data_IF_327187921009
#
_entry.id   IF_327187921009
#
_cell.length_a   1.000
_cell.length_b   1.000
_cell.length_c   1.000
_cell.angle_alpha   90.00
_cell.angle_beta   90.00
_cell.angle_gamma   90.00
#
_symmetry.space_group_name_H-M   'P 1'
#
loop_
_entity.id
_entity.type
_entity.pdbx_description
1 polymer ?
#
# COMPACT_ATOMS: atom_id res chain seq x y z
N UNK A 1 67.57 48.94 -26.94
CA UNK A 1 69.15 48.88 -26.49
C UNK A 1 69.35 47.63 -26.12
N UNK A 2 69.73 46.21 -27.26
CA UNK A 2 70.73 45.80 -28.05
C UNK A 2 71.49 45.55 -26.39
N UNK A 3 71.61 43.81 -26.63
CA UNK A 3 72.39 43.34 -27.49
C UNK A 3 71.92 41.69 -26.41
N UNK A 4 71.29 40.63 -26.97
CA UNK A 4 72.03 39.57 -28.12
C UNK A 4 73.44 38.99 -27.94
N UNK A 5 73.65 37.61 -27.38
CA UNK A 5 74.76 36.77 -27.78
C UNK A 5 74.25 35.36 -27.26
N UNK A 6 73.96 34.44 -28.62
CA UNK A 6 73.78 32.90 -28.33
C UNK A 6 75.24 32.05 -28.13
N UNK A 7 75.59 31.33 -28.24
CA UNK A 7 75.48 30.28 -28.78
C UNK A 7 74.47 28.56 -28.88
N UNK A 8 74.12 28.21 -30.14
CA UNK A 8 74.95 27.51 -31.00
C UNK A 8 74.99 25.85 -30.79
N UNK A 9 74.04 25.43 -31.60
CA UNK A 9 73.52 24.04 -31.31
C UNK A 9 74.79 23.13 -32.05
N UNK A 10 74.86 21.86 -31.55
CA UNK A 10 74.60 20.96 -32.49
C UNK A 10 73.59 19.69 -32.89
N UNK A 11 72.90 19.75 -33.78
CA UNK A 11 72.07 18.62 -34.17
C UNK A 11 72.79 17.42 -34.54
N UNK A 12 72.65 16.14 -33.88
CA UNK A 12 73.25 14.99 -34.54
C UNK A 12 72.11 13.73 -34.70
N UNK A 13 71.44 14.07 -36.32
CA UNK A 13 70.70 13.20 -36.94
C UNK A 13 70.19 12.20 -36.49
N UNK A 14 68.96 11.64 -36.50
CA UNK A 14 68.76 10.69 -37.65
C UNK A 14 68.38 9.17 -36.85
N UNK A 15 67.78 8.74 -36.25
CA UNK A 15 66.93 7.35 -35.93
C UNK A 15 65.57 7.52 -36.40
N UNK A 16 65.31 7.21 -37.86
CA UNK A 16 64.79 5.87 -38.55
C UNK A 16 63.33 6.15 -37.76
N UNK A 17 62.36 6.38 -38.65
CA UNK A 17 61.03 5.57 -38.64
C UNK A 17 61.31 4.24 -38.68
N UNK A 18 60.53 3.85 -37.36
CA UNK A 18 59.56 2.27 -37.00
C UNK A 18 59.12 2.73 -35.18
N UNK A 19 58.58 2.98 -35.41
CA UNK A 19 57.73 2.99 -34.02
C UNK A 19 55.99 2.78 -34.09
N UNK A 20 55.85 3.51 -35.66
CA UNK A 20 53.82 3.83 -35.74
C UNK A 20 53.15 2.37 -35.98
N UNK A 21 53.83 1.18 -35.95
CA UNK A 21 53.20 -0.27 -36.46
C UNK A 21 53.01 -0.57 -35.32
N UNK A 22 53.74 -0.44 -33.92
CA UNK A 22 53.73 -1.37 -32.53
C UNK A 22 52.66 -0.57 -31.77
N UNK A 23 51.89 0.40 -31.74
CA UNK A 23 50.96 0.76 -31.09
C UNK A 23 49.42 0.95 -31.52
N UNK A 24 49.49 0.39 -33.06
CA UNK A 24 48.02 0.29 -33.43
C UNK A 24 47.91 -1.30 -33.34
N UNK A 25 48.24 -2.08 -32.79
CA UNK A 25 48.72 -3.60 -33.04
C UNK A 25 48.08 -4.19 -31.56
N UNK A 26 48.68 -3.18 -30.82
CA UNK A 26 47.88 -3.34 -29.18
C UNK A 26 46.82 -3.08 -28.94
N UNK A 27 46.63 -1.92 -29.64
CA UNK A 27 45.05 -1.07 -29.37
C UNK A 27 44.14 -1.94 -30.08
N UNK A 28 44.31 -3.08 -31.07
CA UNK A 28 43.51 -4.00 -31.94
C UNK A 28 43.51 -5.09 -30.99
N UNK A 29 44.24 -5.73 -30.23
CA UNK A 29 44.32 -6.50 -29.36
C UNK A 29 43.23 -6.54 -28.78
N UNK A 30 43.66 -5.64 -27.68
CA UNK A 30 42.67 -5.15 -26.35
C UNK A 30 41.12 -4.54 -26.91
N UNK A 31 40.61 -4.16 -28.58
CA UNK A 31 39.12 -4.32 -28.78
C UNK A 31 38.67 -5.58 -29.26
N UNK A 32 39.69 -6.95 -29.23
CA UNK A 32 39.37 -8.06 -29.72
C UNK A 32 38.90 -8.66 -28.36
N UNK A 33 39.59 -8.40 -27.09
CA UNK A 33 39.33 -9.09 -25.75
C UNK A 33 37.64 -9.03 -25.31
N UNK A 34 36.99 -7.78 -25.67
CA UNK A 34 35.84 -7.61 -25.39
C UNK A 34 34.89 -8.15 -26.38
N UNK A 35 34.44 -9.72 -26.53
CA UNK A 35 33.58 -10.62 -27.61
C UNK A 35 32.36 -10.10 -27.00
N UNK A 36 31.34 -9.46 -27.52
CA UNK A 36 29.30 -9.02 -27.57
C UNK A 36 29.28 -10.51 -26.72
N UNK A 37 29.28 -11.40 -27.40
CA UNK A 37 29.16 -13.02 -27.01
C UNK A 37 29.46 -13.26 -25.46
N UNK A 38 30.32 -12.54 -24.58
CA UNK A 38 30.81 -12.93 -23.84
C UNK A 38 30.08 -12.16 -22.73
N UNK A 39 29.33 -11.44 -22.63
CA UNK A 39 27.72 -10.23 -21.98
C UNK A 39 27.42 -11.19 -21.77
N UNK A 40 27.90 -11.83 -20.28
CA UNK A 40 26.04 -12.98 -19.55
C UNK A 40 25.46 -12.17 -19.32
N UNK A 41 23.94 -12.65 -19.48
CA UNK A 41 22.76 -11.40 -18.98
C UNK A 41 22.70 -11.72 -17.35
N UNK A 42 23.03 -11.06 -16.96
CA UNK A 42 22.65 -10.63 -15.65
C UNK A 42 20.79 -11.41 -15.19
N UNK A 43 21.57 -12.58 -14.66
CA UNK A 43 19.88 -13.32 -14.39
C UNK A 43 19.24 -12.48 -13.39
N UNK A 44 18.27 -12.16 -13.42
CA UNK A 44 17.09 -11.36 -12.34
C UNK A 44 17.45 -9.74 -12.82
N UNK A 45 17.92 -9.28 -14.19
CA UNK A 45 17.76 -7.90 -14.12
C UNK A 45 16.58 -7.14 -13.96
N UNK A 46 15.06 -7.84 -13.64
CA UNK A 46 14.17 -7.03 -13.49
C UNK A 46 14.00 -6.71 -11.75
N UNK A 47 14.56 -7.90 -11.43
CA UNK A 47 14.75 -7.78 -9.81
C UNK A 47 15.68 -6.65 -9.44
N UNK A 48 16.68 -6.96 -9.60
CA UNK A 48 17.63 -6.33 -9.24
C UNK A 48 17.27 -4.71 -9.68
N UNK A 49 16.84 -4.39 -10.84
CA UNK A 49 16.44 -3.22 -11.42
C UNK A 49 15.65 -2.61 -10.11
N UNK A 50 14.69 -3.53 -9.58
CA UNK A 50 13.63 -3.20 -8.60
C UNK A 50 14.28 -2.76 -7.22
N UNK A 51 15.54 -3.99 -7.02
CA UNK A 51 16.06 -3.79 -5.62
C UNK A 51 16.95 -2.10 -5.58
N UNK A 52 17.90 -2.31 -6.87
CA UNK A 52 18.69 -1.36 -6.71
C UNK A 52 17.70 0.54 -6.25
N UNK A 53 16.64 0.28 -7.09
CA UNK A 53 15.74 1.56 -6.87
C UNK A 53 15.12 1.79 -5.41
N UNK A 54 15.03 0.53 -4.74
CA UNK A 54 14.49 0.55 -3.68
C UNK A 54 15.59 1.19 -2.41
N UNK A 55 17.19 0.80 -3.18
CA UNK A 55 18.26 1.69 -2.45
C UNK A 55 18.20 3.15 -2.12
N UNK A 56 17.70 3.51 -3.51
CA UNK A 56 17.52 5.13 -3.29
C UNK A 56 17.39 5.81 -1.77
N UNK A 57 18.21 6.51 -1.77
CA UNK A 57 17.93 7.02 -0.13
C UNK A 57 16.87 8.27 -0.40
N UNK A 58 15.56 8.10 0.06
CA UNK A 58 15.13 9.46 -0.09
C UNK A 58 14.57 9.68 1.47
N UNK A 59 14.72 11.85 1.32
CA UNK A 59 13.99 12.47 2.35
C UNK A 59 13.09 11.80 3.01
N UNK A 60 12.43 11.83 3.77
CA UNK A 60 11.25 12.05 4.00
C UNK A 60 10.73 12.77 5.28
N UNK A 61 9.66 14.13 4.78
CA UNK A 61 9.38 15.19 5.53
C UNK A 61 8.23 14.87 6.55
N UNK A 62 8.22 14.96 7.78
CA UNK A 62 7.15 14.81 8.59
C UNK A 62 5.52 15.14 7.68
N UNK A 63 4.91 15.91 7.10
CA UNK A 63 4.55 15.87 5.99
C UNK A 63 4.36 14.56 4.81
N UNK A 64 5.12 14.21 4.51
CA UNK A 64 5.40 12.97 3.64
C UNK A 64 4.78 11.98 4.61
N UNK A 65 5.07 11.68 5.92
CA UNK A 65 4.53 10.71 6.73
C UNK A 65 2.81 10.79 6.83
N UNK A 66 2.73 11.68 7.08
CA UNK A 66 1.02 12.08 6.97
C UNK A 66 0.16 11.98 5.88
N UNK A 67 0.78 12.26 4.73
CA UNK A 67 0.18 11.52 3.19
C UNK A 67 0.57 10.28 3.53
N UNK A 68 1.23 9.66 3.70
CA UNK A 68 1.88 8.05 3.20
C UNK A 68 0.66 7.56 4.58
N UNK A 69 0.90 8.00 5.65
CA UNK A 69 -0.33 7.56 6.82
C UNK A 69 -1.88 7.39 6.37
N UNK A 70 -2.26 8.51 5.33
CA UNK A 70 -3.91 8.90 4.30
C UNK A 70 -3.40 7.78 3.37
N UNK A 71 -2.75 7.28 2.71
CA UNK A 71 -2.50 6.56 1.80
C UNK A 71 -2.48 5.24 2.03
N UNK A 72 -1.92 4.81 2.94
CA UNK A 72 -1.69 3.39 3.86
C UNK A 72 -3.49 3.42 4.13
N UNK A 73 -3.93 3.84 4.93
CA UNK A 73 -5.09 3.42 5.49
C UNK A 73 -6.44 3.55 4.41
N UNK A 74 -6.02 4.47 3.28
CA UNK A 74 -7.17 4.54 2.03
C UNK A 74 -7.03 3.23 1.67
N UNK A 75 -5.83 2.38 1.62
CA UNK A 75 -5.27 1.14 0.63
C UNK A 75 -6.09 -0.09 1.44
N UNK A 76 -5.17 0.01 2.40
CA UNK A 76 -6.10 -1.19 4.08
C UNK A 76 -7.28 -1.05 3.68
N UNK A 77 -8.14 0.09 4.24
CA UNK A 77 -9.84 -0.01 4.46
C UNK A 77 -10.33 -0.42 3.13
N UNK A 78 -10.27 0.49 1.84
CA UNK A 78 -10.56 -0.18 0.74
C UNK A 78 -10.26 -1.20 0.07
N UNK A 79 -9.50 -1.90 0.70
CA UNK A 79 -9.02 -3.59 0.37
C UNK A 79 -10.27 -4.20 1.03
N UNK A 80 -10.22 -3.87 2.12
CA UNK A 80 -10.90 -4.88 3.22
C UNK A 80 -12.83 -4.41 3.10
N UNK A 81 -12.81 -3.15 2.37
CA UNK A 81 -14.06 -2.96 2.23
C UNK A 81 -14.47 -3.99 0.74
N UNK A 82 -13.83 -3.91 -0.07
CA UNK A 82 -13.81 -4.74 -1.57
C UNK A 82 -13.98 -5.90 -1.26
N UNK A 83 -12.99 -6.80 -0.21
CA UNK A 83 -12.93 -8.02 -0.17
C UNK A 83 -14.63 -7.95 0.86
N UNK A 84 -15.21 -7.90 2.08
CA UNK A 84 -15.73 -7.80 2.53
C UNK A 84 -17.48 -7.82 1.82
N UNK A 85 -17.71 -6.93 0.62
CA UNK A 85 -18.50 -6.90 0.45
C UNK A 85 -19.00 -7.99 -0.94
N UNK A 86 -17.44 -8.53 -1.42
CA UNK A 86 -17.35 -9.79 -2.70
C UNK A 86 -18.03 -10.96 -1.80
N UNK A 87 -17.82 -10.93 -0.44
CA UNK A 87 -17.82 -12.46 0.33
C UNK A 87 -18.89 -12.05 0.67
N UNK A 88 -19.71 -11.73 1.18
CA UNK A 88 -20.55 -11.33 1.58
C UNK A 88 -21.75 -10.99 0.32
N UNK A 89 -21.56 -10.65 -0.64
CA UNK A 89 -22.24 -11.18 -1.82
C UNK A 89 -22.63 -12.67 -2.31
N UNK A 90 -21.02 -13.28 -2.05
CA UNK A 90 -21.33 -14.55 -2.08
C UNK A 90 -22.22 -15.17 -1.23
N UNK A 91 -21.45 -15.21 0.12
CA UNK A 91 -22.19 -16.20 1.36
C UNK A 91 -24.02 -16.01 1.26
N UNK A 92 -24.45 -14.91 0.99
CA UNK A 92 -25.91 -14.34 1.05
C UNK A 92 -26.34 -14.77 0.23
N UNK A 93 -25.67 -15.52 -1.08
CA UNK A 93 -26.16 -16.01 -2.18
C UNK A 93 -26.49 -17.40 -1.75
N UNK A 94 -25.22 -18.04 -1.19
CA UNK A 94 -25.21 -19.28 -0.86
C UNK A 94 -26.03 -19.88 0.44
N UNK A 95 -26.24 -18.98 1.40
CA UNK A 95 -27.32 -19.41 2.75
C UNK A 95 -27.35 -18.56 3.16
N UNK A 96 -27.57 -17.41 2.81
CA UNK A 96 -28.26 -15.73 3.23
C UNK A 96 -27.93 -15.65 4.60
N UNK A 97 -28.60 -14.55 5.46
CA UNK A 97 -28.32 -13.65 6.41
C UNK A 97 -27.29 -15.26 7.85
N UNK A 98 -27.24 -16.37 7.79
CA UNK A 98 -27.22 -17.26 8.53
C UNK A 98 -25.64 -17.87 8.42
N UNK A 99 -25.67 -17.67 6.85
CA UNK A 99 -24.43 -17.93 6.42
C UNK A 99 -23.14 -16.93 6.64
N UNK A 100 -23.87 -15.49 5.60
CA UNK A 100 -23.31 -14.37 5.70
C UNK A 100 -22.71 -13.54 7.11
N UNK A 101 -23.77 -14.10 8.00
CA UNK A 101 -22.52 -12.99 9.48
C UNK A 101 -21.47 -13.67 9.97
N UNK A 102 -21.18 -14.41 9.61
CA UNK A 102 -19.60 -15.14 9.63
C UNK A 102 -18.62 -14.27 9.30
N UNK A 103 -18.53 -13.48 8.18
CA UNK A 103 -17.75 -13.03 7.70
C UNK A 103 -17.46 -11.84 7.48
N UNK A 104 -18.51 -10.82 8.77
CA UNK A 104 -18.24 -9.44 9.02
C UNK A 104 -17.04 -8.76 9.59
N UNK A 105 -16.40 -9.69 9.48
CA UNK A 105 -14.71 -9.30 10.25
C UNK A 105 -14.16 -9.10 8.90
N UNK A 106 -13.45 -8.06 8.37
CA UNK A 106 -13.18 -8.34 7.07
C UNK A 106 -11.46 -7.64 7.44
N UNK A 107 -11.16 -7.07 8.62
CA UNK A 107 -10.30 -6.93 9.56
C UNK A 107 -9.09 -8.58 9.76
N UNK A 108 -9.85 -9.35 9.91
CA UNK A 108 -9.17 -10.60 9.91
C UNK A 108 -8.84 -11.07 8.26
N UNK A 109 -9.45 -10.71 8.10
CA UNK A 109 -9.06 -11.21 6.14
C UNK A 109 -7.68 -11.79 6.04
N UNK A 110 -7.02 -12.74 5.07
CA UNK A 110 -5.87 -13.21 4.93
C UNK A 110 -5.09 -11.74 4.36
N UNK A 111 -5.96 -11.63 3.38
CA UNK A 111 -4.62 -10.35 2.79
C UNK A 111 -5.24 -8.79 3.43
N UNK A 112 -5.90 -8.67 4.14
CA UNK A 112 -5.70 -7.78 4.85
C UNK A 112 -5.29 -7.48 6.30
N UNK A 113 -5.15 -8.70 6.51
CA UNK A 113 -4.04 -8.57 7.99
C UNK A 113 -2.36 -8.87 7.12
N UNK A 114 -2.31 -9.57 5.98
CA UNK A 114 -0.91 -9.61 5.28
C UNK A 114 -0.52 -7.93 5.46
N UNK A 115 -2.09 -7.17 4.56
CA UNK A 115 -1.29 -5.61 4.16
C UNK A 115 -1.20 -5.17 5.39
N UNK A 116 -1.93 -5.17 6.50
CA UNK A 116 -1.83 -4.54 7.80
C UNK A 116 -0.30 -4.77 8.72
N UNK A 117 0.04 -5.66 8.49
CA UNK A 117 1.33 -6.23 8.77
C UNK A 117 2.65 -5.48 7.94
N UNK A 118 2.70 -5.58 6.42
CA UNK A 118 3.09 -4.54 5.81
C UNK A 118 3.55 -3.01 6.07
N UNK A 119 2.32 -2.50 6.73
CA UNK A 119 2.17 -1.20 7.08
C UNK A 119 2.31 -1.11 8.53
N UNK A 120 2.37 -2.30 9.08
CA UNK A 120 2.26 -2.09 10.79
C UNK A 120 1.18 -1.71 11.63
N UNK A 121 -0.12 -1.87 10.93
CA UNK A 121 -1.08 -1.39 11.11
C UNK A 121 -1.78 -1.85 12.31
N UNK A 122 -3.02 -1.42 13.18
CA UNK A 122 -3.49 -2.32 13.77
C UNK A 122 -5.14 -2.10 13.59
N UNK A 123 -5.97 -2.07 12.25
CA UNK A 123 -6.95 -1.73 11.95
C UNK A 123 -8.01 -2.41 12.75
N UNK A 124 -9.15 -1.59 13.02
CA UNK A 124 -10.26 -2.02 13.75
C UNK A 124 -11.75 -1.13 13.01
N UNK A 125 -12.55 -1.66 13.27
CA UNK A 125 -14.21 -1.15 12.98
C UNK A 125 -14.54 -0.54 14.22
N UNK A 126 -15.02 0.12 14.40
CA UNK A 126 -15.89 0.99 15.57
C UNK A 126 -16.93 1.80 15.30
N UNK A 127 -17.81 1.60 16.07
CA UNK A 127 -19.15 1.92 16.35
C UNK A 127 -20.08 2.67 17.44
N UNK A 128 -20.80 3.66 17.49
CA UNK A 128 -21.89 3.89 18.61
C UNK A 128 -22.70 2.68 18.47
N UNK A 129 -23.40 2.13 17.48
CA UNK A 129 -24.33 0.47 17.70
C UNK A 129 -23.56 -0.39 16.81
N UNK A 130 -22.83 -0.96 18.00
CA UNK A 130 -22.38 -2.19 17.12
C UNK A 130 -22.90 -3.81 17.39
N UNK A 131 -22.63 -4.37 16.13
CA UNK A 131 -23.11 -5.58 16.47
C UNK A 131 -22.51 -6.91 17.47
N UNK A 132 -21.19 -6.53 17.43
CA UNK A 132 -20.35 -6.88 18.33
C UNK A 132 -19.56 -5.91 19.27
N UNK A 133 -20.07 -6.23 20.69
CA UNK A 133 -19.95 -5.29 21.57
C UNK A 133 -18.36 -4.60 21.89
N UNK A 134 -17.42 -5.59 21.36
CA UNK A 134 -15.87 -5.16 21.11
C UNK A 134 -15.70 -4.17 20.12
N UNK A 135 -17.05 -3.67 19.39
CA UNK A 135 -16.61 -2.35 18.19
C UNK A 135 -17.22 -1.78 18.76
N UNK A 136 -17.45 -1.04 20.24
CA UNK A 136 -18.54 -0.04 20.56
C UNK A 136 -17.38 0.89 20.49
N UNK A 137 -17.34 1.91 20.09
CA UNK A 137 -16.57 3.43 20.54
C UNK A 137 -17.53 4.61 20.89
N UNK A 138 -17.32 5.55 21.40
CA UNK A 138 -17.77 6.73 21.29
C UNK A 138 -17.33 7.56 20.26
N UNK A 139 -18.05 7.95 19.21
CA UNK A 139 -17.69 8.76 17.96
C UNK A 139 -18.13 9.93 17.89
N UNK A 140 -17.29 11.36 18.18
CA UNK A 140 -17.86 12.42 18.28
C UNK A 140 -18.59 12.78 16.23
N UNK A 141 -19.50 13.82 16.59
CA UNK A 141 -19.86 14.21 14.98
C UNK A 141 -18.81 14.94 14.26
N UNK A 142 -17.44 15.51 15.03
CA UNK A 142 -16.36 15.60 14.06
C UNK A 142 -15.90 14.60 13.24
N UNK A 143 -15.67 13.52 13.74
CA UNK A 143 -14.62 12.27 13.93
C UNK A 143 -15.75 11.50 12.55
N UNK A 144 -16.68 11.80 12.87
CA UNK A 144 -17.66 11.20 11.85
C UNK A 144 -18.03 12.17 10.41
N UNK A 145 -17.60 13.53 10.45
CA UNK A 145 -17.41 14.62 9.12
C UNK A 145 -17.21 14.32 8.07
N UNK A 146 -17.73 14.24 6.74
CA UNK A 146 -17.51 14.17 5.48
C UNK A 146 -16.70 14.76 4.94
N UNK A 147 -16.72 16.28 5.36
CA UNK A 147 -15.85 16.95 4.48
C UNK A 147 -14.57 16.94 4.41
N UNK A 148 -13.79 16.06 5.63
CA UNK A 148 -12.92 15.67 5.65
C UNK A 148 -12.23 13.94 5.62
N UNK A 149 -12.82 13.30 4.46
CA UNK A 149 -13.74 11.92 4.18
C UNK A 149 -11.88 11.36 5.36
N UNK A 150 -11.01 11.42 5.60
CA UNK A 150 -10.71 11.03 6.51
C UNK A 150 -9.51 11.98 7.57
N UNK A 151 -9.74 11.64 9.29
CA UNK A 151 -8.90 11.89 10.16
C UNK A 151 -7.19 11.40 10.51
N UNK A 152 -6.64 12.14 10.03
CA UNK A 152 -4.99 11.89 10.09
C UNK A 152 -4.48 12.45 11.21
N UNK A 153 -4.04 12.12 12.22
CA UNK A 153 -3.11 12.80 12.88
C UNK A 153 -2.10 12.23 13.52
N UNK A 154 -0.83 12.44 14.06
CA UNK A 154 0.41 12.14 14.15
C UNK A 154 0.49 12.28 16.01
N UNK A 155 -0.37 10.63 16.97
CA UNK A 155 0.14 10.95 17.84
C UNK A 155 1.34 11.08 18.88
N UNK A 156 1.98 10.35 18.09
CA UNK A 156 3.71 9.99 18.72
C UNK A 156 4.80 10.59 17.29
N UNK A 157 6.17 9.96 18.11
CA UNK A 157 7.02 10.48 17.03
C UNK A 157 7.23 9.39 16.14
N UNK A 158 6.43 8.03 16.94
CA UNK A 158 6.48 6.50 16.13
C UNK A 158 5.30 6.27 16.10
N UNK A 159 3.97 7.07 16.25
CA UNK A 159 2.75 6.49 15.79
C UNK A 159 2.17 7.13 15.12
N UNK A 160 1.43 7.06 14.08
CA UNK A 160 0.54 7.64 13.02
C UNK A 160 -1.09 7.05 13.43
N UNK A 161 -1.87 7.94 13.31
CA UNK A 161 -3.44 7.61 13.59
C UNK A 161 -4.52 8.11 12.24
N UNK A 162 -5.02 7.13 11.77
CA UNK A 162 -6.03 7.14 10.76
C UNK A 162 -7.25 6.97 10.97
N UNK A 163 -8.48 7.65 10.90
CA UNK A 163 -10.12 7.08 10.65
C UNK A 163 -10.64 7.61 9.30
N UNK A 164 -11.28 6.98 8.77
CA UNK A 164 -12.39 6.70 8.08
C UNK A 164 -13.56 6.51 8.26
N UNK A 165 -14.98 7.54 7.89
CA UNK A 165 -16.15 6.71 8.04
C UNK A 165 -16.73 5.82 7.06
N UNK A 166 -17.26 4.65 8.09
CA UNK A 166 -18.31 3.71 7.40
C UNK A 166 -19.90 4.14 6.78
N UNK A 167 -19.80 4.25 5.73
CA UNK A 167 -21.36 4.69 4.79
C UNK A 167 -21.84 3.37 4.42
N UNK A 168 -22.78 2.94 4.69
CA UNK A 168 -23.74 2.08 4.20
C UNK A 168 -24.46 2.36 2.94
N UNK A 169 -23.12 2.46 1.67
CA UNK A 169 -23.92 2.89 0.51
C UNK A 169 -24.25 1.43 -0.34
N UNK A 170 -24.14 0.25 0.39
CA UNK A 170 -24.49 -0.87 -0.89
C UNK A 170 -26.15 -1.37 -0.11
N UNK A 171 -26.90 -1.75 -1.22
CA UNK A 171 -28.01 -2.55 -0.29
C UNK A 171 -27.48 -3.62 -0.32
N UNK A 172 -26.62 -4.72 -0.11
CA UNK A 172 -26.19 -6.17 0.33
C UNK A 172 -26.32 -5.64 1.82
N UNK A 173 -25.84 -4.58 2.57
CA UNK A 173 -25.61 -4.40 3.77
C UNK A 173 -27.14 -4.75 4.42
N UNK A 174 -27.87 -3.78 4.35
CA UNK A 174 -29.46 -4.00 4.32
C UNK A 174 -30.04 -4.98 4.74
N UNK A 175 -29.24 -6.01 4.43
CA UNK A 175 -30.16 -7.91 4.65
C UNK A 175 -29.69 -8.10 5.91
N UNK A 176 -28.61 -7.29 6.75
CA UNK A 176 -28.36 -7.39 7.90
C UNK A 176 -28.33 -6.42 8.94
N UNK A 177 -28.14 -5.07 8.34
CA UNK A 177 -28.40 -3.68 8.76
C UNK A 177 -29.61 -2.60 9.00
N UNK A 178 -30.22 -2.81 8.06
CA UNK A 178 -31.64 -2.48 7.12
C UNK A 178 -32.74 -2.52 8.49
N UNK A 179 -33.99 -2.08 8.09
CA UNK A 179 -34.85 -2.26 8.91
C UNK A 179 -35.50 -3.32 8.90
N UNK A 180 -35.88 -3.47 9.95
CA UNK A 180 -36.60 -5.20 10.77
C UNK A 180 -37.87 -4.98 10.09
N UNK A 181 -38.48 -6.42 9.72
CA UNK A 181 -39.41 -6.93 8.89
C UNK A 181 -39.62 -6.13 7.88
N UNK A 182 -38.22 -5.06 7.20
CA UNK A 182 -38.49 -4.62 5.90
C UNK A 182 -37.45 -5.28 4.86
N UNK A 183 -36.32 -4.84 5.42
CA UNK A 183 -34.83 -5.04 5.18
C UNK A 183 -34.27 -6.04 5.31
N UNK A 184 -34.87 -6.82 6.69
CA UNK A 184 -34.60 -7.76 7.53
C UNK A 184 -35.29 -8.72 7.28
N UNK A 185 -35.98 -9.73 6.83
CA UNK A 185 -36.57 -10.93 7.23
C UNK A 185 -36.66 -11.63 8.70
N UNK A 186 -37.77 -11.81 9.40
CA UNK A 186 -37.92 -11.66 10.52
C UNK A 186 -37.11 -13.60 10.79
N UNK A 187 -37.15 -14.40 10.28
CA UNK A 187 -36.00 -15.40 10.46
C UNK A 187 -34.67 -15.18 10.21
N UNK A 188 -34.10 -14.06 9.66
CA UNK A 188 -32.84 -13.50 9.73
C UNK A 188 -32.63 -12.91 10.76
N UNK A 189 -33.84 -12.07 11.39
CA UNK A 189 -33.85 -11.33 12.53
C UNK A 189 -33.44 -12.06 13.53
N UNK A 190 -34.36 -13.20 14.12
CA UNK A 190 -34.42 -14.43 14.68
C UNK A 190 -33.11 -14.63 14.94
N UNK A 191 -32.25 -15.29 14.01
CA UNK A 191 -30.77 -15.79 13.63
C UNK A 191 -30.02 -14.76 14.39
N UNK A 192 -30.14 -13.70 14.33
CA UNK A 192 -29.55 -11.98 13.93
C UNK A 192 -29.30 -12.25 16.07
N UNK A 193 -30.57 -11.98 16.36
CA UNK A 193 -30.51 -11.81 18.15
C UNK A 193 -29.93 -13.24 18.47
N UNK A 194 -30.38 -14.52 18.04
CA UNK A 194 -29.74 -15.86 18.90
C UNK A 194 -28.06 -15.41 18.95
N UNK A 195 -27.62 -15.70 17.75
CA UNK A 195 -25.77 -15.30 17.48
C UNK A 195 -25.48 -13.87 18.07
N UNK A 196 -26.23 -12.83 17.96
CA UNK A 196 -25.85 -11.63 19.02
C UNK A 196 -26.68 -11.23 19.71
N UNK A 197 -26.72 -11.60 20.74
CA UNK A 197 -27.77 -10.88 22.11
C UNK A 197 -27.78 -9.32 22.30
N UNK A 198 -26.76 -8.90 22.27
CA UNK A 198 -26.16 -7.35 22.49
C UNK A 198 -26.37 -6.43 21.19
N UNK A 199 -26.46 -7.17 20.00
CA UNK A 199 -26.82 -6.13 18.94
C UNK A 199 -27.64 -5.05 18.92
N UNK A 200 -27.03 -4.13 18.54
CA UNK A 200 -27.58 -2.81 18.23
C UNK A 200 -27.72 -2.30 16.55
N UNK A 201 -27.14 -2.93 16.15
CA UNK A 201 -26.57 -2.49 14.48
C UNK A 201 -28.08 -2.69 13.32
N UNK A 202 -29.37 -2.61 13.61
CA UNK A 202 -29.87 -2.85 12.73
C UNK A 202 -30.51 -1.48 12.65
N UNK A 203 -31.89 -1.04 11.29
CA UNK A 203 -32.68 0.02 11.30
C UNK A 203 -31.43 1.37 10.53
N UNK A 204 -30.14 0.56 9.93
CA UNK A 204 -29.60 1.99 8.86
C UNK A 204 -30.24 1.94 7.71
N UNK A 205 -30.06 3.01 7.14
CA UNK A 205 -30.74 3.36 5.32
C UNK A 205 -29.63 3.75 4.70
N UNK A 206 -29.49 3.67 3.18
CA UNK A 206 -28.52 3.54 2.36
C UNK A 206 -27.98 5.35 2.93
N UNK A 207 -26.61 5.70 2.23
CA UNK A 207 -25.94 6.57 2.92
C UNK A 207 -25.74 7.06 4.45
N UNK A 208 -26.60 6.11 5.03
CA UNK A 208 -26.05 6.59 6.71
C UNK A 208 -24.55 5.81 7.32
N UNK A 209 -23.77 7.02 8.20
CA UNK A 209 -22.79 6.46 8.69
C UNK A 209 -23.28 5.27 9.84
N UNK A 210 -22.42 4.33 9.29
CA UNK A 210 -22.49 2.89 10.77
C UNK A 210 -21.13 3.05 11.59
N UNK A 211 -20.42 3.72 11.12
CA UNK A 211 -19.35 3.76 12.09
C UNK A 211 -18.35 4.45 11.74
N UNK A 212 -16.96 3.73 12.12
CA UNK A 212 -15.28 4.52 11.36
C UNK A 212 -14.69 3.27 11.40
N UNK A 213 -13.82 3.23 10.04
CA UNK A 213 -12.09 2.23 10.15
C UNK A 213 -11.32 3.31 10.91
N UNK A 214 -10.86 2.65 12.45
CA UNK A 214 -9.73 3.67 12.75
C UNK A 214 -8.42 2.51 12.72
N UNK A 215 -7.08 2.88 12.76
CA UNK A 215 -5.70 2.77 12.64
C UNK A 215 -4.88 3.53 13.43
N UNK A 216 -4.12 2.65 13.98
CA UNK A 216 -2.74 3.37 14.56
C UNK A 216 -1.82 2.13 13.60
N UNK A 217 -0.57 2.90 13.13
CA UNK A 217 0.45 2.67 12.25
C UNK A 217 2.06 2.99 12.68
N UNK A 218 2.69 2.09 13.13
CA UNK A 218 4.12 2.18 13.08
C UNK A 218 4.59 3.59 12.15
N UNK A 219 5.66 4.24 12.44
CA UNK A 219 6.43 5.08 11.46
C UNK A 219 7.54 3.99 10.63
N UNK A 220 7.71 3.27 10.75
CA UNK A 220 8.90 2.61 10.46
C UNK A 220 7.83 1.50 9.12
N UNK A 221 6.35 1.49 9.45
CA UNK A 221 5.49 0.79 8.13
C UNK A 221 4.97 1.85 7.32
N UNK A 222 4.77 2.75 8.39
CA UNK A 222 4.09 4.20 7.11
C UNK A 222 5.19 4.77 6.21
N UNK A 223 6.85 4.69 6.70
CA UNK A 223 7.53 5.17 5.93
C UNK A 223 8.44 3.61 5.10
N UNK A 224 8.10 2.80 5.12
CA UNK A 224 8.59 1.29 4.30
C UNK A 224 7.60 1.59 3.10
N UNK A 225 6.16 1.67 3.58
CA UNK A 225 5.11 1.44 2.62
C UNK A 225 5.03 2.79 1.61
N UNK A 226 5.47 3.63 1.96
CA UNK A 226 5.57 5.07 1.49
C UNK A 226 7.03 4.94 0.45
N UNK A 227 7.84 4.38 0.26
CA UNK A 227 9.33 4.22 -0.13
C UNK A 227 9.17 3.15 -1.08
N UNK A 228 8.46 2.20 -1.35
CA UNK A 228 7.99 0.89 -1.54
C UNK A 228 7.72 1.02 -3.51
N UNK A 229 8.37 1.34 -4.13
CA UNK A 229 8.12 1.43 -5.94
C UNK A 229 6.83 1.06 -6.15
N UNK A 230 6.57 -0.30 -5.73
CA UNK A 230 5.31 -1.04 -6.14
C UNK A 230 4.33 0.07 -5.23
N UNK A 231 3.80 1.12 -6.18
CA UNK A 231 2.58 1.61 -6.34
C UNK A 231 1.17 1.20 -6.48
N UNK A 232 1.35 0.14 -6.96
CA UNK A 232 0.41 -0.23 -7.64
C UNK A 232 -0.68 -0.58 -6.52
N UNK A 233 -2.11 0.76 -6.40
CA UNK A 233 -3.58 0.47 -6.04
C UNK A 233 -4.23 -0.77 -6.98
N UNK A 234 -4.01 -2.03 -6.73
CA UNK A 234 -4.24 -2.99 -6.66
C UNK A 234 -6.19 -2.90 -7.39
N UNK A 235 -5.94 -2.82 -9.26
CA UNK A 235 -6.88 -2.84 -9.85
C UNK A 235 -8.11 -4.12 -9.62
N UNK A 236 -9.50 -3.56 -9.61
CA UNK A 236 -10.42 -4.44 -9.14
C UNK A 236 -10.50 -6.01 -9.40
N UNK A 237 -9.48 -6.27 -10.53
CA UNK A 237 -9.97 -7.03 -11.52
C UNK A 237 -7.95 -7.98 -11.16
N UNK A 238 -7.27 -7.10 -10.73
CA UNK A 238 -5.98 -8.15 -10.23
C UNK A 238 -5.74 -8.40 -8.90
N UNK A 239 -6.54 -8.18 -8.29
CA UNK A 239 -6.63 -8.92 -7.06
C UNK A 239 -6.74 -10.40 -6.75
N UNK A 240 -5.62 -10.69 -6.58
CA UNK A 240 -5.62 -12.27 -6.10
C UNK A 240 -6.97 -12.69 -5.22
N UNK A 241 -6.95 -14.11 -5.79
CA UNK A 241 -8.37 -14.65 -5.80
C UNK A 241 -8.08 -15.22 -4.35
N UNK A 242 -8.90 -15.02 -3.50
CA UNK A 242 -8.50 -14.52 -1.86
C UNK A 242 -8.74 -16.32 -1.15
N UNK A 243 -8.89 -17.14 -2.57
CA UNK A 243 -8.46 -18.94 -1.84
C UNK A 243 -8.17 -19.32 -3.75
#
# INVERSE_FOLDING_TARGET
MFNSIFPFIPASRAAKYVATGFCLATVALAASACRPDQIEHIKDTKRIGVETANWEVKRIMPKDLLRATRWAGDSLTATADTLLRRTLARELAAGGVAQAAAFCRPETYRLVDSLAGVMKATPRRVSARPRNPEHRATLTAEQLRTDTTRTITRESQEVFFYQRPIVLNNALCLRCHGEVGKDIAAADYAFLKKQFPQDEATGYRLGQQMGAWQMSMRRDGVAGFWTMKTRKKWKEHKMPKLF
#
